data_IF_907723036980
#
_entry.id   IF_907723036980
#
_cell.length_a   1.000
_cell.length_b   1.000
_cell.length_c   1.000
_cell.angle_alpha   90.00
_cell.angle_beta   90.00
_cell.angle_gamma   90.00
#
_symmetry.space_group_name_H-M   'P 1'
#
loop_
_entity.id
_entity.type
_entity.pdbx_description
1 polymer ?
#
# COMPACT_ATOMS: atom_id res chain seq x y z
N UNK A 1 -6.97 -29.13 -7.15
CA UNK A 1 -6.58 -27.87 -7.95
C UNK A 1 -6.54 -27.05 -6.86
N UNK A 2 -5.48 -26.60 -6.41
CA UNK A 2 -5.21 -26.12 -4.97
C UNK A 2 -6.01 -24.19 -5.43
N UNK A 3 -6.44 -24.20 -4.34
CA UNK A 3 -7.15 -22.38 -4.07
C UNK A 3 -5.99 -21.70 -3.66
N UNK A 4 -4.92 -21.30 -4.34
CA UNK A 4 -4.75 -19.76 -3.77
C UNK A 4 -5.26 -18.65 -3.65
N UNK A 5 -6.60 -18.61 -3.21
CA UNK A 5 -6.83 -17.41 -2.76
C UNK A 5 -6.25 -16.73 -2.41
N UNK A 6 -5.71 -15.58 -3.25
CA UNK A 6 -4.45 -14.52 -2.43
C UNK A 6 -5.61 -13.65 -1.54
N UNK A 7 -5.54 -13.78 0.02
CA UNK A 7 -6.44 -13.68 0.88
C UNK A 7 -5.72 -12.28 0.84
N UNK A 8 -6.45 -11.11 0.41
CA UNK A 8 -7.41 -9.78 0.67
C UNK A 8 -5.98 -9.02 1.61
N UNK A 9 -4.71 -8.74 1.03
CA UNK A 9 -4.42 -7.71 1.18
C UNK A 9 -4.39 -6.16 1.16
N UNK A 10 -5.50 -6.42 0.61
CA UNK A 10 -6.17 -4.94 0.13
C UNK A 10 -6.16 -4.05 1.19
N UNK A 11 -5.41 -2.71 1.22
CA UNK A 11 -5.27 -1.89 2.56
C UNK A 11 -5.65 -1.02 2.18
N UNK A 12 -6.60 -0.21 3.03
CA UNK A 12 -6.36 1.63 2.74
C UNK A 12 -5.27 1.80 3.26
N UNK A 13 -5.04 2.74 2.46
CA UNK A 13 -3.50 3.36 2.54
C UNK A 13 -3.68 4.68 1.59
N UNK A 14 -3.27 5.62 2.70
CA UNK A 14 -3.18 7.22 2.43
C UNK A 14 -1.85 7.65 1.27
N UNK A 15 -2.30 8.68 0.12
CA UNK A 15 -0.99 8.41 -0.89
C UNK A 15 -0.36 10.09 -0.20
N UNK A 16 1.12 10.07 -0.10
CA UNK A 16 1.41 11.51 0.77
C UNK A 16 1.77 12.46 -0.39
N UNK A 17 1.28 12.03 -1.81
CA UNK A 17 1.84 13.05 -2.88
C UNK A 17 0.03 13.80 -3.15
N UNK A 18 -1.11 12.89 -2.72
CA UNK A 18 -2.42 13.66 -3.23
C UNK A 18 -3.58 13.72 -2.59
N UNK A 19 -2.40 13.40 -0.63
CA UNK A 19 -3.44 12.87 0.66
C UNK A 19 -4.53 12.04 0.61
N UNK A 20 -5.27 11.67 -0.76
CA UNK A 20 -6.12 10.85 -0.61
C UNK A 20 -6.13 9.23 -0.47
N UNK A 21 -6.63 8.87 0.26
CA UNK A 21 -7.10 7.50 0.94
C UNK A 21 -7.24 6.64 -0.33
N UNK A 22 -6.72 4.92 -0.88
CA UNK A 22 -7.39 4.40 -1.92
C UNK A 22 -7.07 2.80 -1.41
N UNK A 23 -7.56 2.12 -1.76
CA UNK A 23 -7.99 0.81 -1.56
C UNK A 23 -6.83 0.28 -2.19
N UNK A 24 -5.81 -0.33 -1.81
CA UNK A 24 -4.56 -1.07 -3.01
C UNK A 24 -4.15 -2.00 -2.33
N UNK A 25 -4.34 -3.39 -2.90
CA UNK A 25 -3.31 -4.86 -2.99
C UNK A 25 -1.70 -4.96 -1.84
N UNK A 26 -1.40 -4.60 -1.51
CA UNK A 26 0.11 -4.74 -0.88
C UNK A 26 0.82 -5.67 -1.70
N UNK A 27 1.80 -4.85 -2.88
CA UNK A 27 2.55 -5.78 -3.50
C UNK A 27 3.89 -5.97 -2.64
N UNK A 28 4.02 -7.30 -2.13
CA UNK A 28 5.16 -7.97 -1.54
C UNK A 28 6.05 -8.65 -2.44
N UNK A 29 7.24 -7.76 -3.11
CA UNK A 29 8.21 -7.96 -3.92
C UNK A 29 9.42 -8.41 -3.04
N UNK A 30 10.43 -8.84 -3.28
CA UNK A 30 11.39 -9.51 -2.68
C UNK A 30 12.56 -8.90 -1.72
N UNK A 31 12.13 -7.38 -2.52
CA UNK A 31 13.20 -6.48 -1.91
C UNK A 31 12.84 -4.88 -1.85
N UNK A 32 10.86 -4.99 -2.13
CA UNK A 32 10.24 -3.79 -1.50
C UNK A 32 8.93 -4.05 -1.40
N UNK A 33 8.19 -3.24 -0.65
CA UNK A 33 6.62 -3.42 -0.15
C UNK A 33 5.79 -2.11 -0.25
N UNK A 34 4.88 -2.60 -0.85
CA UNK A 34 4.13 -1.26 -0.81
C UNK A 34 2.86 -1.08 -1.98
N UNK A 35 2.70 0.14 -2.83
CA UNK A 35 1.45 0.37 -3.66
C UNK A 35 1.87 1.13 -4.51
N UNK A 36 0.64 1.06 -5.19
CA UNK A 36 0.04 2.04 -6.51
C UNK A 36 -0.46 3.02 -6.39
N UNK A 37 -0.36 4.07 -6.46
CA UNK A 37 -1.79 5.40 -6.03
C UNK A 37 -1.87 5.02 -7.69
N UNK A 38 -3.79 4.76 -7.86
CA UNK A 38 -4.36 5.09 -9.04
C UNK A 38 -4.14 6.80 -9.71
N UNK A 39 -4.31 7.83 -8.34
CA UNK A 39 -4.31 8.91 -8.95
C UNK A 39 -3.07 9.86 -9.11
N UNK A 40 -2.13 9.12 -8.55
CA UNK A 40 -0.73 9.72 -8.92
C UNK A 40 0.17 8.70 -9.47
N UNK A 41 0.00 7.64 -9.80
CA UNK A 41 0.42 6.46 -10.53
C UNK A 41 2.09 6.31 -9.83
N UNK A 42 2.24 6.91 -8.57
CA UNK A 42 3.29 6.95 -8.15
C UNK A 42 3.31 5.46 -6.89
N UNK A 43 4.39 5.01 -6.72
CA UNK A 43 4.83 3.96 -5.71
C UNK A 43 5.26 4.60 -5.05
N UNK A 44 3.86 3.95 -3.47
CA UNK A 44 3.81 4.78 -1.83
C UNK A 44 4.35 3.00 -1.23
N UNK A 45 5.94 3.43 -0.52
CA UNK A 45 6.31 2.20 -0.01
C UNK A 45 5.18 1.79 1.60
N UNK A 46 5.10 1.03 1.67
CA UNK A 46 4.06 0.70 2.70
C UNK A 46 4.59 1.26 4.22
N UNK A 47 5.97 1.44 4.48
CA UNK A 47 6.59 2.18 5.87
C UNK A 47 6.37 3.34 5.91
N UNK A 48 5.63 4.21 4.60
CA UNK A 48 5.58 5.23 4.78
C UNK A 48 3.88 5.66 4.69
N UNK A 49 3.08 4.47 4.92
CA UNK A 49 1.68 4.31 4.92
C UNK A 49 1.38 3.83 6.35
N UNK A 50 2.49 3.25 6.65
CA UNK A 50 2.26 2.29 8.05
C UNK A 50 2.71 3.18 9.14
N UNK A 51 2.68 4.51 8.97
CA UNK A 51 3.50 6.00 10.38
C UNK A 51 2.20 5.88 10.78
N UNK A 52 1.94 5.37 11.86
CA UNK A 52 1.22 6.76 13.19
C UNK A 52 1.88 7.02 13.37
N UNK A 53 1.25 8.91 13.60
CA UNK A 53 2.59 10.12 13.53
C UNK A 53 3.39 9.54 14.56
N UNK A 54 4.78 9.44 14.28
CA UNK A 54 6.24 9.20 15.33
C UNK A 54 6.25 10.86 16.14
N UNK A 55 4.91 10.82 16.52
CA UNK A 55 4.87 11.71 17.70
C UNK A 55 6.03 11.74 18.52
N UNK A 56 7.31 12.41 18.16
CA UNK A 56 8.31 13.53 18.95
C UNK A 56 9.38 12.92 20.26
#
# INVERSE_FOLDING_TARGET
MAADVQAGNEREVSCPHCKKTFTATLLSGRRARGFKCPHCRLFVPLERTADPPRSR
#
